data_IF_768184905590
#
_entry.id   IF_768184905590
#
_cell.length_a   1.000
_cell.length_b   1.000
_cell.length_c   1.000
_cell.angle_alpha   90.00
_cell.angle_beta   90.00
_cell.angle_gamma   90.00
#
_symmetry.space_group_name_H-M   'P 1'
#
loop_
_entity.id
_entity.type
_entity.pdbx_description
1 polymer ?
#
# COMPACT_ATOMS: atom_id res chain seq x y z
N UNK A 1 13.20 34.90 10.19
CA UNK A 1 11.87 33.46 10.01
C UNK A 1 12.22 32.62 9.45
N UNK A 2 12.01 33.30 7.95
CA UNK A 2 12.81 32.04 6.57
C UNK A 2 13.53 31.12 6.82
N UNK A 3 14.39 31.48 7.78
CA UNK A 3 15.66 29.98 7.52
C UNK A 3 15.02 29.03 8.25
N UNK A 4 13.72 29.36 9.57
CA UNK A 4 13.66 27.99 10.14
C UNK A 4 12.31 27.00 9.33
N UNK A 5 11.43 28.04 8.23
CA UNK A 5 10.44 27.32 7.42
C UNK A 5 11.03 26.74 6.58
N UNK A 6 12.47 26.86 5.86
CA UNK A 6 12.87 26.41 4.69
C UNK A 6 13.39 24.86 5.51
N UNK A 7 14.00 25.37 6.57
CA UNK A 7 14.88 24.00 7.20
C UNK A 7 13.81 22.78 7.83
N UNK A 8 12.43 23.43 8.49
CA UNK A 8 11.31 22.27 8.50
C UNK A 8 10.69 21.63 6.92
N UNK A 9 10.63 22.24 5.98
CA UNK A 9 10.32 22.20 4.83
C UNK A 9 11.49 21.11 3.79
N UNK A 10 12.69 21.33 3.72
CA UNK A 10 13.88 20.20 3.83
C UNK A 10 13.48 18.97 4.69
N UNK A 11 13.71 19.26 5.37
CA UNK A 11 13.55 17.73 6.86
C UNK A 11 12.26 17.28 6.61
N UNK A 12 11.38 17.47 6.05
CA UNK A 12 9.87 17.14 6.05
C UNK A 12 10.04 16.44 4.35
N UNK A 13 10.23 16.99 3.33
CA UNK A 13 10.77 15.99 2.31
C UNK A 13 11.28 15.29 2.30
N UNK A 14 12.92 15.21 2.99
CA UNK A 14 13.86 14.13 3.04
C UNK A 14 13.36 13.15 3.85
N UNK A 15 12.25 13.51 5.03
CA UNK A 15 11.30 12.64 5.85
C UNK A 15 10.58 11.80 4.89
N UNK A 16 10.13 12.36 3.82
CA UNK A 16 9.15 11.99 3.03
C UNK A 16 9.61 10.84 1.69
N UNK A 17 10.73 11.50 1.47
CA UNK A 17 11.50 10.80 0.55
C UNK A 17 12.29 9.45 1.49
N UNK A 18 13.08 9.54 2.69
CA UNK A 18 13.14 8.18 3.45
C UNK A 18 12.09 7.33 3.64
N UNK A 19 10.91 8.08 4.27
CA UNK A 19 9.77 6.87 4.50
C UNK A 19 9.04 6.23 2.98
N UNK A 20 8.89 6.84 1.92
CA UNK A 20 9.15 6.30 0.51
C UNK A 20 9.68 5.16 -0.12
N UNK A 21 11.16 4.95 0.29
CA UNK A 21 12.31 4.66 0.14
C UNK A 21 12.69 3.20 1.45
N UNK A 22 11.97 3.27 2.14
CA UNK A 22 11.49 2.38 3.22
C UNK A 22 10.39 1.83 2.88
N UNK A 23 9.16 2.22 2.46
CA UNK A 23 7.59 1.76 2.09
C UNK A 23 8.44 0.87 0.74
N UNK A 24 8.89 1.52 -0.43
CA UNK A 24 9.49 0.56 -1.37
C UNK A 24 10.18 -0.28 -1.04
N UNK A 25 11.30 -0.33 -0.36
CA UNK A 25 12.08 -1.91 -0.27
C UNK A 25 11.02 -2.23 0.66
N UNK A 26 10.45 -2.73 1.76
CA UNK A 26 9.42 -3.33 2.87
C UNK A 26 8.35 -3.89 1.33
N UNK A 27 7.59 -2.80 0.95
CA UNK A 27 6.77 -3.29 -0.24
C UNK A 27 7.59 -4.18 -1.34
N UNK A 28 8.81 -4.07 -1.60
CA UNK A 28 9.38 -5.55 -2.73
C UNK A 28 9.87 -6.69 -1.71
N UNK A 29 10.34 -6.76 -0.64
CA UNK A 29 10.04 -7.80 0.10
C UNK A 29 9.23 -8.69 0.52
N UNK A 30 8.53 -7.79 1.22
CA UNK A 30 6.81 -8.36 0.81
C UNK A 30 6.51 -9.52 -0.03
N UNK A 31 6.08 -8.22 -1.22
CA UNK A 31 5.63 -9.07 -2.51
C UNK A 31 6.53 -10.01 -2.75
N UNK A 32 8.00 -10.48 -2.88
CA UNK A 32 8.52 -11.19 -3.00
C UNK A 32 8.73 -12.44 -2.58
N UNK A 33 8.23 -12.17 -0.73
CA UNK A 33 7.67 -13.42 -0.03
C UNK A 33 6.54 -13.81 0.00
N UNK A 34 5.48 -13.25 -0.49
CA UNK A 34 4.39 -13.45 -0.56
C UNK A 34 4.27 -14.02 -2.37
N UNK A 35 5.04 -14.20 -2.96
CA UNK A 35 5.19 -14.88 -4.17
C UNK A 35 5.91 -15.70 -4.20
N UNK A 36 6.95 -15.89 -3.26
CA UNK A 36 7.50 -17.14 -2.69
C UNK A 36 6.45 -18.41 -2.38
N UNK A 37 5.72 -17.92 -1.50
CA UNK A 37 4.74 -18.54 -0.41
C UNK A 37 3.78 -19.31 -1.12
N UNK A 38 3.98 -20.34 -0.99
CA UNK A 38 3.01 -21.33 -1.50
C UNK A 38 1.14 -20.98 -1.39
N UNK A 39 0.43 -21.44 -2.00
CA UNK A 39 -0.82 -20.97 -2.25
C UNK A 39 -1.24 -21.52 -0.72
N UNK A 40 -1.06 -22.53 -0.28
CA UNK A 40 -1.61 -23.04 0.88
C UNK A 40 -1.38 -23.06 2.23
N UNK A 41 -0.18 -21.99 2.12
CA UNK A 41 0.49 -20.96 3.49
C UNK A 41 -0.24 -20.09 3.75
N UNK A 42 -1.66 -20.26 3.63
CA UNK A 42 -2.31 -19.45 4.48
C UNK A 42 -2.28 -19.45 6.45
N UNK A 43 -2.49 -18.63 7.12
CA UNK A 43 -2.44 -17.03 7.00
C UNK A 43 -1.12 -15.97 6.12
N UNK A 44 -0.09 -16.66 6.13
CA UNK A 44 1.24 -15.79 6.08
C UNK A 44 0.97 -15.75 4.89
N UNK A 45 1.04 -16.10 3.22
CA UNK A 45 0.32 -15.44 1.71
C UNK A 45 -0.39 -14.47 2.17
N UNK A 46 -1.38 -14.36 2.69
CA UNK A 46 -2.34 -13.25 2.61
C UNK A 46 -2.01 -12.50 3.70
N UNK A 47 -1.03 -12.32 4.63
CA UNK A 47 -0.80 -11.15 5.64
C UNK A 47 0.13 -10.68 4.71
N UNK A 48 1.38 -11.06 4.31
CA UNK A 48 2.23 -10.12 3.05
C UNK A 48 1.65 -9.94 2.37
N UNK A 49 0.93 -10.46 1.41
CA UNK A 49 0.22 -9.49 0.64
C UNK A 49 -0.98 -8.44 1.01
N UNK A 50 -1.50 -8.57 2.10
CA UNK A 50 -2.55 -7.04 2.84
C UNK A 50 -1.15 -6.25 3.24
N UNK A 51 -0.64 -6.60 3.98
CA UNK A 51 0.74 -5.55 4.62
C UNK A 51 1.66 -5.00 3.13
N UNK A 52 1.58 -5.44 1.75
CA UNK A 52 2.18 -5.30 0.88
C UNK A 52 1.01 -3.80 0.02
N UNK A 53 -0.07 -4.49 -0.09
CA UNK A 53 -1.26 -3.33 -0.15
C UNK A 53 -1.50 -2.28 0.98
N UNK A 54 -1.15 -2.26 1.97
CA UNK A 54 -1.30 -1.49 2.95
C UNK A 54 -0.63 0.02 2.35
N UNK A 55 1.02 -0.59 2.43
CA UNK A 55 2.29 0.21 1.68
C UNK A 55 1.83 0.99 0.32
N UNK A 56 1.62 0.16 -0.42
CA UNK A 56 1.27 0.60 -1.81
C UNK A 56 0.02 2.35 -1.72
N UNK A 57 -1.11 1.39 -0.58
CA UNK A 57 -2.14 2.92 -0.78
C UNK A 57 -1.44 4.52 -0.12
N UNK A 58 -0.77 3.56 0.86
CA UNK A 58 0.39 4.97 1.90
C UNK A 58 0.97 5.79 0.95
N UNK A 59 1.67 4.57 -0.04
CA UNK A 59 2.54 5.68 -1.64
C UNK A 59 1.83 6.13 -2.45
N UNK A 60 0.37 6.03 -2.35
CA UNK A 60 -0.71 6.67 -3.64
C UNK A 60 -0.43 5.87 -4.65
N UNK A 61 0.03 4.31 -4.60
CA UNK A 61 0.41 3.43 -5.45
C UNK A 61 -1.34 2.89 -5.82
N UNK A 62 -2.29 3.13 -6.16
CA UNK A 62 -3.66 2.95 -5.96
C UNK A 62 -3.78 1.53 -6.91
N UNK A 63 -3.20 1.73 -8.07
CA UNK A 63 -3.50 0.49 -8.97
C UNK A 63 -2.70 -0.69 -8.35
N UNK A 64 -1.14 -0.76 -7.95
CA UNK A 64 -0.63 -1.68 -7.72
C UNK A 64 -1.55 -2.21 -5.85
N UNK A 65 -2.16 -1.18 -5.19
CA UNK A 65 -2.71 -1.70 -3.96
C UNK A 65 -3.62 -2.54 -4.57
N UNK A 66 -4.66 -2.07 -5.70
CA UNK A 66 -5.51 -3.16 -5.90
C UNK A 66 -5.60 -4.31 -6.56
N UNK A 67 -4.23 -4.58 -7.05
CA UNK A 67 -3.86 -5.80 -7.81
C UNK A 67 -3.23 -6.69 -6.76
N UNK A 68 -2.64 -5.95 -5.35
CA UNK A 68 -2.14 -7.11 -4.60
C UNK A 68 -3.36 -7.44 -3.60
N UNK A 69 -4.37 -6.80 -3.36
CA UNK A 69 -5.44 -7.16 -2.96
C UNK A 69 -5.99 -8.25 -3.72
N UNK A 70 -6.20 -8.45 -4.85
CA UNK A 70 -6.89 -9.19 -5.79
C UNK A 70 -6.09 -10.27 -5.23
N UNK A 71 -4.58 -10.27 -5.52
CA UNK A 71 -3.86 -11.87 -5.31
C UNK A 71 -4.03 -12.20 -3.84
N UNK A 72 -3.91 -11.59 -3.29
CA UNK A 72 -4.26 -11.82 -2.06
C UNK A 72 -5.51 -12.68 -1.56
N UNK A 73 -6.90 -12.18 -2.23
CA UNK A 73 -8.22 -13.08 -1.89
C UNK A 73 -8.18 -13.78 -2.75
N UNK A 74 -7.49 -14.01 -4.18
CA UNK A 74 -7.49 -15.51 -4.49
C UNK A 74 -6.51 -16.73 -3.45
N UNK A 75 -5.77 -16.37 -2.59
CA UNK A 75 -5.57 -17.20 -1.23
C UNK A 75 -6.30 -18.35 -0.30
N UNK A 76 -7.87 -17.62 -0.37
CA UNK A 76 -8.66 -18.07 0.64
C UNK A 76 -8.03 -17.79 1.82
N UNK A 77 -8.04 -16.41 2.15
CA UNK A 77 -7.45 -15.73 3.04
C UNK A 77 -8.71 -16.04 4.66
N UNK A 78 -7.71 -16.17 5.43
CA UNK A 78 -8.90 -15.89 6.69
C UNK A 78 -9.50 -15.03 7.24
N UNK A 79 -10.53 -15.02 7.36
CA UNK A 79 -11.95 -13.77 7.55
C UNK A 79 -11.55 -12.46 8.18
N UNK A 80 -10.31 -12.53 8.85
CA UNK A 80 -10.24 -11.38 9.74
C UNK A 80 -9.28 -10.84 8.81
N UNK A 81 -8.41 -11.34 7.68
CA UNK A 81 -7.56 -10.90 6.16
C UNK A 81 -8.54 -10.25 5.56
N UNK A 82 -9.55 -10.99 5.47
CA UNK A 82 -10.43 -10.87 3.86
C UNK A 82 -10.94 -9.29 4.79
N UNK A 83 -11.01 -9.30 5.36
CA UNK A 83 -12.12 -7.44 6.33
C UNK A 83 -10.95 -6.72 6.22
N UNK A 84 -9.86 -7.22 6.51
CA UNK A 84 -8.80 -5.94 6.25
C UNK A 84 -8.57 -5.54 4.65
N UNK A 85 -8.74 -6.63 3.99
CA UNK A 85 -8.72 -6.56 2.64
C UNK A 85 -9.79 -5.82 1.94
N UNK A 86 -11.04 -5.62 2.41
CA UNK A 86 -12.51 -5.09 2.11
C UNK A 86 -11.91 -3.44 2.49
N UNK A 87 -11.50 -3.42 3.72
CA UNK A 87 -11.19 -1.90 4.68
C UNK A 87 -10.33 -1.41 3.08
N UNK A 88 -9.27 -1.91 2.75
CA UNK A 88 -7.64 -1.40 1.80
C UNK A 88 -8.71 -1.24 0.49
N UNK A 89 -9.80 -2.11 -0.08
CA UNK A 89 -10.54 -2.01 -1.57
C UNK A 89 -11.19 -0.56 -0.82
N UNK A 90 -11.87 -0.40 -0.34
CA UNK A 90 -12.77 0.45 -0.26
C UNK A 90 -11.66 2.10 -0.54
N UNK A 91 -11.15 2.26 0.36
CA UNK A 91 -9.75 3.22 0.12
C UNK A 91 -9.37 3.21 -0.97
N UNK A 92 -9.33 2.02 -1.53
CA UNK A 92 -8.62 2.49 -2.99
C UNK A 92 -9.54 3.21 -3.92
N UNK A 93 -10.80 2.37 -3.78
CA UNK A 93 -11.60 2.85 -4.72
C UNK A 93 -12.59 4.44 -4.22
N UNK A 94 -13.05 4.79 -3.16
CA UNK A 94 -12.54 6.08 -3.07
C UNK A 94 -11.69 7.14 -3.37
N UNK A 95 -10.32 7.05 -3.47
CA UNK A 95 -9.32 7.61 -3.91
C UNK A 95 -9.22 7.41 -5.61
N UNK A 96 -9.42 6.58 -6.42
CA UNK A 96 -9.41 6.37 -7.57
C UNK A 96 -10.73 7.05 -7.99
N UNK A 97 -12.31 7.37 -6.97
CA UNK A 97 -13.01 8.25 -7.38
C UNK A 97 -13.00 9.20 -7.23
N UNK A 98 -12.09 9.91 -6.26
CA UNK A 98 -12.24 11.38 -5.89
C UNK A 98 -11.01 11.78 -6.95
N UNK A 99 -9.80 10.99 -7.47
CA UNK A 99 -8.65 11.21 -8.69
C UNK A 99 -9.46 11.72 -10.15
N UNK A 100 -10.46 10.56 -10.43
CA UNK A 100 -11.58 10.93 -11.50
C UNK A 100 -12.24 12.68 -11.91
N UNK A 101 -12.73 13.07 -10.61
CA UNK A 101 -13.26 14.05 -10.54
C UNK A 101 -12.76 15.51 -11.13
N UNK A 102 -11.06 15.40 -10.52
CA UNK A 102 -10.23 16.27 -10.92
C UNK A 102 -9.76 16.48 -12.45
N UNK A 103 -10.03 16.01 -13.11
CA UNK A 103 -9.81 15.89 -14.85
C UNK A 103 -10.74 16.04 -15.56
N UNK A 104 -11.70 16.69 -15.04
CA UNK A 104 -13.11 17.36 -15.80
C UNK A 104 -12.84 19.02 -15.69
N UNK A 105 -11.79 19.67 -15.44
CA UNK A 105 -12.18 21.49 -15.90
C UNK A 105 -11.23 21.80 -16.64
#
# INVERSE_FOLDING_TARGET
MEAADLAERVRRNASDVRAKNLFEAAFRLELEAARLADPGMEPTRSVLFRSAASLALDCGLYGDAAQLVREARLGSPPPEIADDLAQIDEEIQRYLRTGQVREAS
#
